data_IF_893266388389
#
_entry.id   IF_893266388389
#
_cell.length_a   1.000
_cell.length_b   1.000
_cell.length_c   1.000
_cell.angle_alpha   90.00
_cell.angle_beta   90.00
_cell.angle_gamma   90.00
#
_symmetry.space_group_name_H-M   'P 1'
#
loop_
_entity.id
_entity.type
_entity.pdbx_description
1 polymer ?
#
# COMPACT_ATOMS: atom_id res chain seq x y z
N UNK A 1 -9.97 -5.14 -4.56
CA UNK A 1 -10.92 -5.56 -3.74
C UNK A 1 -12.40 -5.99 -4.53
N UNK A 2 -12.97 -7.04 -4.12
CA UNK A 2 -13.81 -7.72 -4.99
C UNK A 2 -15.17 -7.64 -3.98
N UNK A 3 -16.01 -7.37 -3.76
CA UNK A 3 -17.33 -7.66 -3.22
C UNK A 3 -17.68 -8.77 -2.98
N UNK A 4 -18.70 -9.56 -2.20
CA UNK A 4 -18.85 -10.63 -1.97
C UNK A 4 -19.46 -11.23 -2.95
N UNK A 5 -19.87 -10.22 -3.78
CA UNK A 5 -21.05 -10.91 -4.87
C UNK A 5 -20.25 -11.55 -5.99
N UNK A 6 -19.03 -11.12 -6.03
CA UNK A 6 -17.66 -11.52 -7.12
C UNK A 6 -16.92 -12.56 -5.91
N UNK A 7 -17.18 -13.18 -5.41
CA UNK A 7 -16.42 -14.73 -4.45
C UNK A 7 -17.59 -15.90 -5.03
N UNK A 8 -16.57 -16.57 -5.78
CA UNK A 8 -17.43 -17.80 -6.48
C UNK A 8 -16.83 -19.19 -5.76
N UNK A 9 -17.52 -19.34 -5.26
CA UNK A 9 -17.68 -20.89 -4.47
C UNK A 9 -17.50 -22.00 -5.76
N UNK A 10 -16.58 -22.90 -6.01
CA UNK A 10 -15.83 -23.50 -7.18
C UNK A 10 -16.17 -24.96 -6.93
N UNK A 11 -16.18 -25.83 -7.43
CA UNK A 11 -15.89 -27.01 -7.03
C UNK A 11 -14.92 -27.81 -7.83
N UNK A 12 -13.68 -28.25 -7.10
CA UNK A 12 -12.77 -29.01 -8.03
C UNK A 12 -12.85 -29.92 -8.38
N UNK A 13 -12.72 -30.52 -9.65
CA UNK A 13 -12.87 -31.87 -10.61
C UNK A 13 -11.49 -31.99 -11.31
N UNK A 14 -11.22 -32.99 -10.55
CA UNK A 14 -9.74 -33.78 -10.60
C UNK A 14 -9.81 -35.13 -10.75
N UNK A 15 -10.43 -35.68 -12.29
CA UNK A 15 -10.46 -36.44 -12.17
C UNK A 15 -9.26 -36.99 -13.14
N UNK A 16 -8.85 -38.61 -13.74
CA UNK A 16 -8.07 -39.06 -14.25
C UNK A 16 -7.83 -38.29 -15.50
N UNK A 17 -8.52 -38.10 -16.11
CA UNK A 17 -8.76 -37.21 -17.72
C UNK A 17 -7.87 -35.67 -17.30
N UNK A 18 -8.31 -35.22 -16.67
CA UNK A 18 -7.77 -33.83 -15.98
C UNK A 18 -6.84 -34.22 -15.84
N UNK A 19 -5.90 -35.30 -14.71
CA UNK A 19 -4.52 -35.44 -13.88
C UNK A 19 -4.02 -35.61 -15.37
N UNK A 20 -4.26 -36.01 -16.59
CA UNK A 20 -3.26 -36.61 -17.76
C UNK A 20 -2.91 -35.58 -18.56
N UNK A 21 -3.72 -34.80 -18.69
CA UNK A 21 -3.67 -33.38 -19.57
C UNK A 21 -3.34 -31.85 -19.24
N UNK A 22 -3.42 -31.58 -18.11
CA UNK A 22 -2.66 -30.87 -16.80
C UNK A 22 -1.52 -31.06 -15.93
N UNK A 23 -1.46 -31.99 -15.84
CA UNK A 23 -0.24 -32.51 -15.06
C UNK A 23 1.11 -32.06 -14.92
N UNK A 24 1.23 -30.88 -16.42
CA UNK A 24 2.49 -29.98 -16.05
C UNK A 24 1.95 -28.59 -15.69
N UNK A 25 0.80 -28.06 -15.46
CA UNK A 25 0.42 -26.95 -14.89
C UNK A 25 0.39 -27.09 -13.55
N UNK A 26 0.65 -26.03 -12.44
CA UNK A 26 1.14 -26.24 -11.13
C UNK A 26 0.29 -25.33 -10.48
N UNK A 27 0.51 -23.91 -11.43
CA UNK A 27 0.24 -22.67 -10.87
C UNK A 27 -0.82 -22.15 -11.56
N UNK A 28 -1.23 -22.38 -12.48
CA UNK A 28 -3.07 -22.62 -13.37
C UNK A 28 -4.01 -22.76 -12.90
N UNK A 29 -4.88 -21.93 -12.55
CA UNK A 29 -6.40 -22.65 -12.20
C UNK A 29 -6.69 -22.83 -13.46
N UNK A 30 -7.60 -23.91 -13.96
CA UNK A 30 -8.45 -24.06 -15.24
C UNK A 30 -9.71 -23.80 -14.76
N UNK A 31 -10.96 -22.91 -15.55
CA UNK A 31 -12.53 -22.69 -15.54
C UNK A 31 -12.94 -23.33 -16.49
N UNK A 32 -14.49 -23.53 -16.13
CA UNK A 32 -14.89 -23.96 -17.34
C UNK A 32 -15.76 -22.77 -17.96
N UNK A 33 -15.84 -23.15 -19.00
CA UNK A 33 -16.36 -21.88 -19.79
C UNK A 33 -17.92 -22.18 -20.21
N UNK A 34 -18.38 -22.19 -19.42
CA UNK A 34 -20.16 -22.92 -19.60
C UNK A 34 -20.76 -22.63 -18.66
N UNK A 35 -20.14 -22.06 -17.80
CA UNK A 35 -20.84 -21.23 -16.30
C UNK A 35 -20.36 -19.89 -16.44
N UNK A 36 -20.85 -18.84 -15.68
CA UNK A 36 -20.74 -17.18 -14.96
C UNK A 36 -19.51 -16.65 -14.00
N UNK A 37 -18.55 -17.87 -14.10
CA UNK A 37 -17.54 -17.80 -13.30
C UNK A 37 -16.86 -16.86 -13.21
N UNK A 38 -16.19 -16.66 -14.71
CA UNK A 38 -15.28 -15.74 -15.06
C UNK A 38 -15.46 -14.31 -15.14
N UNK A 39 -17.28 -14.37 -15.40
CA UNK A 39 -17.97 -12.78 -15.45
C UNK A 39 -18.10 -12.32 -14.45
N UNK A 40 -18.22 -13.28 -12.78
CA UNK A 40 -18.57 -13.00 -12.08
C UNK A 40 -16.78 -12.40 -11.16
N UNK A 41 -16.11 -12.95 -11.68
CA UNK A 41 -14.47 -12.89 -10.77
C UNK A 41 -14.19 -10.84 -11.75
N UNK A 42 -15.40 -10.61 -11.62
CA UNK A 42 -14.73 -8.63 -12.10
C UNK A 42 -14.46 -9.13 -13.00
N UNK A 43 -14.78 -9.67 -14.44
CA UNK A 43 -14.46 -9.70 -15.77
C UNK A 43 -12.83 -10.11 -16.07
N UNK A 44 -12.80 -10.92 -14.99
CA UNK A 44 -11.84 -11.88 -15.70
C UNK A 44 -12.03 -12.74 -16.83
N UNK A 45 -10.89 -12.70 -17.75
CA UNK A 45 -11.13 -14.02 -18.98
C UNK A 45 -9.78 -14.91 -19.57
N UNK A 46 -10.05 -15.17 -20.14
CA UNK A 46 -8.75 -16.90 -20.47
C UNK A 46 -7.31 -16.46 -20.65
N UNK A 47 -7.20 -14.81 -20.54
CA UNK A 47 -5.47 -14.61 -20.87
C UNK A 47 -4.65 -14.49 -19.96
N UNK A 48 -4.93 -15.30 -18.77
CA UNK A 48 -4.01 -15.76 -17.33
C UNK A 48 -3.84 -14.13 -16.50
N UNK A 49 -5.14 -14.08 -16.24
CA UNK A 49 -5.47 -13.62 -15.08
C UNK A 49 -4.63 -13.87 -13.82
N UNK A 50 -4.65 -13.44 -12.88
CA UNK A 50 -4.29 -14.24 -11.57
C UNK A 50 -5.12 -13.95 -10.36
N UNK A 51 -5.55 -15.36 -9.52
CA UNK A 51 -6.75 -15.15 -9.13
C UNK A 51 -6.09 -15.52 -7.75
N UNK A 52 -7.05 -15.51 -6.42
CA UNK A 52 -6.58 -15.71 -4.62
C UNK A 52 -7.99 -16.71 -4.72
N UNK A 53 -6.93 -18.04 -4.50
CA UNK A 53 -7.59 -18.97 -4.77
C UNK A 53 -7.67 -19.55 -2.53
N UNK A 54 -8.87 -20.12 -1.71
CA UNK A 54 -8.63 -20.58 -1.00
C UNK A 54 -9.67 -21.53 -0.55
N UNK A 55 -9.00 -22.82 0.82
CA UNK A 55 -9.93 -23.87 0.93
C UNK A 55 -10.01 -23.83 2.78
N UNK A 56 -9.74 -22.74 3.27
CA UNK A 56 -9.28 -22.32 4.00
C UNK A 56 -10.67 -22.48 5.26
N UNK A 57 -10.92 -23.50 6.34
CA UNK A 57 -12.44 -23.86 6.44
C UNK A 57 -13.28 -22.46 7.22
N UNK A 58 -12.40 -21.54 7.95
CA UNK A 58 -13.24 -20.66 8.40
C UNK A 58 -13.71 -19.74 7.31
N UNK A 59 -12.84 -19.13 6.24
CA UNK A 59 -13.00 -18.35 5.24
C UNK A 59 -14.25 -19.05 4.43
N UNK A 60 -14.38 -20.27 4.08
CA UNK A 60 -15.12 -21.43 3.62
C UNK A 60 -16.06 -20.79 4.18
N UNK A 61 -16.96 -20.70 5.08
CA UNK A 61 -17.77 -20.42 6.57
C UNK A 61 -18.57 -19.24 6.26
N UNK A 62 -17.99 -18.08 5.88
CA UNK A 62 -18.08 -16.93 5.53
C UNK A 62 -18.65 -16.68 4.38
N UNK A 63 -18.59 -17.95 3.11
CA UNK A 63 -19.01 -17.35 1.96
C UNK A 63 -20.63 -17.19 2.31
N UNK A 64 -21.48 -16.19 1.63
CA UNK A 64 -22.60 -16.17 1.40
C UNK A 64 -23.00 -16.61 -0.30
N UNK A 65 -23.74 -17.29 -0.98
CA UNK A 65 -23.88 -17.33 -2.03
C UNK A 65 -25.15 -15.93 -2.74
N UNK A 66 -24.49 -14.84 -3.11
CA UNK A 66 -25.14 -13.89 -3.66
C UNK A 66 -25.21 -13.88 -4.93
N UNK A 67 -26.14 -12.89 -5.71
CA UNK A 67 -25.55 -12.88 -6.82
C UNK A 67 -24.54 -12.15 -7.72
N UNK A 68 -24.04 -12.69 -9.02
CA UNK A 68 -22.74 -12.37 -9.28
C UNK A 68 -22.79 -10.54 -10.03
N UNK A 69 -22.43 -9.92 -9.60
CA UNK A 69 -21.88 -8.32 -10.52
C UNK A 69 -21.41 -8.66 -11.56
N UNK A 70 -21.70 -8.40 -12.53
CA UNK A 70 -21.49 -8.81 -14.28
C UNK A 70 -21.30 -6.70 -14.66
N UNK A 71 -19.71 -6.66 -14.58
CA UNK A 71 -19.71 -5.24 -15.14
C UNK A 71 -19.99 -5.58 -16.75
N UNK A 72 -20.55 -4.76 -17.47
CA UNK A 72 -20.56 -4.09 -18.54
C UNK A 72 -19.41 -3.88 -19.16
N UNK A 73 -18.55 -4.55 -19.99
CA UNK A 73 -17.44 -3.73 -20.57
C UNK A 73 -17.88 -2.64 -21.51
N UNK A 74 -17.39 -1.82 -21.61
CA UNK A 74 -16.91 -0.46 -22.53
C UNK A 74 -16.16 -1.00 -24.25
N UNK A 75 -16.81 -0.62 -24.77
CA UNK A 75 -16.18 -1.18 -26.34
C UNK A 75 -15.36 0.01 -26.81
N UNK A 76 -13.82 0.25 -27.22
CA UNK A 76 -14.04 1.09 -27.61
C UNK A 76 -13.38 1.42 -28.84
N UNK A 77 -13.58 2.30 -29.83
CA UNK A 77 -13.47 3.05 -31.01
C UNK A 77 -12.32 1.87 -31.82
N UNK A 78 -12.85 1.15 -32.74
CA UNK A 78 -12.01 0.96 -33.75
C UNK A 78 -10.71 1.66 -34.26
N UNK A 79 -9.18 1.98 -34.07
CA UNK A 79 -8.77 3.10 -34.72
C UNK A 79 -7.68 2.35 -35.68
N UNK A 80 -7.41 2.91 -36.74
CA UNK A 80 -5.67 2.17 -37.35
C UNK A 80 -4.87 2.76 -36.09
N UNK A 81 -3.51 1.64 -35.92
CA UNK A 81 -2.66 1.49 -35.36
C UNK A 81 -1.63 2.56 -35.88
N UNK A 82 -1.33 3.25 -35.13
CA UNK A 82 0.00 4.09 -35.30
C UNK A 82 0.76 4.00 -34.39
N UNK A 83 2.58 4.64 -34.56
CA UNK A 83 3.61 4.59 -33.69
C UNK A 83 3.01 5.74 -32.71
N UNK A 84 2.64 7.17 -33.30
CA UNK A 84 1.87 7.78 -31.99
C UNK A 84 0.80 7.64 -31.09
N UNK A 85 -0.49 6.84 -32.02
CA UNK A 85 -1.37 5.87 -30.66
C UNK A 85 -0.71 5.20 -29.94
N UNK A 86 0.01 4.74 -30.17
CA UNK A 86 0.64 3.01 -29.44
C UNK A 86 1.26 3.95 -28.41
N UNK A 87 2.37 4.67 -28.70
CA UNK A 87 3.08 5.38 -27.70
C UNK A 87 1.79 6.24 -26.49
N UNK A 88 0.95 6.86 -27.45
CA UNK A 88 -0.47 7.51 -26.36
C UNK A 88 -0.90 6.57 -25.69
N UNK A 89 -1.02 5.26 -25.78
CA UNK A 89 -1.74 4.22 -25.66
C UNK A 89 -1.21 3.66 -24.59
N UNK A 90 0.28 3.56 -24.73
CA UNK A 90 0.99 3.27 -23.52
C UNK A 90 1.35 4.02 -22.09
N UNK A 91 1.29 5.43 -22.90
CA UNK A 91 1.56 6.16 -21.79
C UNK A 91 -0.04 5.91 -20.94
N UNK A 92 -0.58 6.23 -21.42
CA UNK A 92 -2.08 6.74 -21.10
C UNK A 92 -2.86 5.33 -19.95
N UNK A 93 -1.70 4.46 -20.08
CA UNK A 93 -1.96 3.04 -19.25
C UNK A 93 -1.05 2.96 -18.46
N UNK A 94 -0.05 4.15 -18.23
CA UNK A 94 0.35 4.33 -17.47
C UNK A 94 0.10 5.19 -15.59
N UNK A 95 0.14 4.98 -14.67
CA UNK A 95 -0.78 6.09 -13.96
C UNK A 95 -2.16 5.77 -13.60
N UNK A 96 -2.76 4.45 -14.15
CA UNK A 96 -3.98 4.55 -13.77
C UNK A 96 -4.65 4.38 -12.07
N UNK A 97 -5.69 4.87 -11.96
CA UNK A 97 -6.58 5.48 -10.59
C UNK A 97 -6.63 4.09 -10.02
N UNK A 98 -6.22 2.74 -10.39
CA UNK A 98 -7.34 1.81 -10.06
C UNK A 98 -6.51 1.45 -7.91
N UNK A 99 -5.69 1.76 -7.39
CA UNK A 99 -4.97 2.08 -6.51
C UNK A 99 -5.83 3.16 -5.42
N UNK A 100 -6.23 4.32 -6.53
CA UNK A 100 -7.27 5.40 -5.55
C UNK A 100 -8.87 4.83 -5.88
N UNK A 101 -9.00 4.47 -6.30
CA UNK A 101 -10.66 3.41 -6.73
C UNK A 101 -10.82 2.59 -5.69
N UNK A 102 -9.95 1.47 -5.48
CA UNK A 102 -9.75 0.88 -4.54
C UNK A 102 -10.07 1.20 -3.37
N UNK A 103 -8.75 1.95 -2.61
CA UNK A 103 -9.12 3.16 -1.63
C UNK A 103 -10.35 3.49 -1.31
N UNK A 104 -10.74 4.17 -1.77
CA UNK A 104 -12.19 4.88 -1.98
C UNK A 104 -13.58 3.78 -1.43
N UNK A 105 -13.15 2.91 -2.18
CA UNK A 105 -14.44 1.57 -2.28
C UNK A 105 -14.09 0.91 -0.78
N UNK A 106 -12.56 1.22 -0.26
CA UNK A 106 -12.52 0.40 0.88
C UNK A 106 -12.82 0.58 2.18
N UNK A 107 -12.71 2.20 2.16
CA UNK A 107 -13.31 3.49 3.07
C UNK A 107 -14.72 3.53 2.44
N UNK A 108 -15.70 3.13 2.17
CA UNK A 108 -16.71 3.21 1.97
C UNK A 108 -17.42 1.66 2.71
N UNK A 109 -16.24 0.88 2.84
CA UNK A 109 -17.21 -0.37 4.07
C UNK A 109 -17.03 -0.21 5.44
N UNK A 110 -16.08 1.00 5.66
CA UNK A 110 -15.99 1.86 6.58
C UNK A 110 -17.33 2.72 7.03
N UNK A 111 -17.69 3.38 6.26
CA UNK A 111 -18.67 3.97 6.26
C UNK A 111 -19.84 3.19 6.50
N UNK A 112 -20.20 2.47 5.46
CA UNK A 112 -21.16 1.42 5.72
C UNK A 112 -21.44 0.69 6.55
N UNK A 113 -20.52 0.20 7.74
CA UNK A 113 -20.54 -0.16 8.86
C UNK A 113 -21.28 0.78 10.11
N UNK A 114 -21.32 1.86 10.14
CA UNK A 114 -21.99 2.52 10.99
C UNK A 114 -23.23 2.88 10.67
N UNK A 115 -23.91 2.22 9.71
CA UNK A 115 -25.36 2.18 9.60
C UNK A 115 -26.13 0.69 9.74
N UNK A 116 -27.81 0.82 10.09
CA UNK A 116 -28.16 0.01 10.30
C UNK A 116 -28.43 -0.61 8.72
N UNK A 117 -28.38 -2.28 8.33
CA UNK A 117 -28.65 -2.63 7.79
C UNK A 117 -30.23 -2.60 6.95
N UNK A 118 -30.24 -1.78 5.33
CA UNK A 118 -31.55 -1.65 4.83
C UNK A 118 -31.92 -0.15 5.20
N UNK A 119 -31.38 0.40 5.71
CA UNK A 119 -31.55 1.67 5.97
C UNK A 119 -31.46 2.63 4.88
N UNK A 120 -31.76 3.42 4.35
CA UNK A 120 -31.66 4.54 3.19
C UNK A 120 -30.15 4.43 2.83
N UNK A 121 -29.33 5.17 3.68
CA UNK A 121 -27.95 5.35 3.87
C UNK A 121 -27.06 4.12 3.77
N UNK A 122 -27.81 2.95 3.89
CA UNK A 122 -26.68 1.66 3.71
C UNK A 122 -26.84 1.67 2.47
N UNK A 123 -28.01 1.09 2.09
CA UNK A 123 -28.20 1.18 0.94
C UNK A 123 -27.75 1.74 -0.39
N UNK A 124 -27.53 2.95 0.25
CA UNK A 124 -26.70 3.73 -0.85
C UNK A 124 -25.12 3.85 -0.42
N UNK A 125 -24.67 3.67 0.32
CA UNK A 125 -23.20 3.26 0.00
C UNK A 125 -23.40 1.84 -0.36
N UNK A 126 -23.73 0.69 0.19
CA UNK A 126 -23.56 -0.42 -0.66
C UNK A 126 -23.55 -0.45 -2.03
N UNK A 127 -24.22 0.56 -2.34
CA UNK A 127 -24.97 0.80 -3.76
C UNK A 127 -23.69 1.41 -4.23
N UNK A 128 -23.11 2.22 -4.17
CA UNK A 128 -21.62 3.08 -4.42
C UNK A 128 -20.69 1.70 -4.51
N UNK A 129 -20.52 0.64 -3.70
CA UNK A 129 -19.68 -0.19 -3.48
C UNK A 129 -19.59 -0.61 -4.72
N UNK A 130 -21.22 -1.29 -5.07
CA UNK A 130 -20.76 -2.28 -6.16
C UNK A 130 -21.14 -0.80 -7.33
N UNK A 131 -21.00 -0.25 -7.71
CA UNK A 131 -20.88 0.43 -8.35
C UNK A 131 -19.10 0.76 -8.75
N UNK A 132 -18.21 1.11 -7.65
CA UNK A 132 -17.28 0.95 -7.87
C UNK A 132 -16.57 0.31 -8.21
N UNK A 133 -17.03 -0.93 -8.48
CA UNK A 133 -16.38 -1.92 -9.44
C UNK A 133 -16.69 -1.64 -10.58
N UNK A 134 -17.79 -1.43 -11.40
CA UNK A 134 -17.19 -1.42 -12.34
C UNK A 134 -16.06 0.21 -12.94
N UNK A 135 -16.15 1.00 -11.84
CA UNK A 135 -15.42 2.42 -11.97
C UNK A 135 -13.72 1.71 -12.01
N UNK A 136 -13.70 0.76 -11.27
CA UNK A 136 -11.88 0.38 -11.40
C UNK A 136 -11.85 -1.15 -12.66
N UNK A 137 -12.85 -1.55 -13.11
CA UNK A 137 -13.31 -1.77 -14.36
C UNK A 137 -12.55 -1.32 -15.41
N UNK A 138 -13.26 -0.37 -15.44
CA UNK A 138 -12.84 1.19 -16.68
C UNK A 138 -11.68 1.80 -16.70
N UNK A 139 -11.33 1.89 -15.27
CA UNK A 139 -9.97 2.35 -14.68
C UNK A 139 -8.86 1.07 -15.02
N UNK A 140 -8.73 0.28 -15.28
CA UNK A 140 -8.07 -1.74 -15.56
C UNK A 140 -7.98 -1.44 -16.90
N UNK A 141 -8.93 -1.30 -18.27
CA UNK A 141 -9.13 -1.07 -19.51
C UNK A 141 -8.82 0.05 -20.28
N UNK A 142 -8.50 1.11 -19.65
CA UNK A 142 -8.20 2.31 -19.62
C UNK A 142 -7.34 2.25 -21.05
N UNK A 143 -5.80 1.39 -21.41
CA UNK A 143 -5.18 0.70 -21.48
C UNK A 143 -5.40 0.70 -23.13
N UNK A 144 -6.63 0.23 -23.14
CA UNK A 144 -7.46 -0.61 -23.99
C UNK A 144 -8.08 0.48 -24.63
N UNK A 145 -7.66 1.41 -24.68
CA UNK A 145 -8.61 2.97 -25.13
C UNK A 145 -10.01 3.58 -24.33
N UNK A 146 -10.46 2.57 -23.30
CA UNK A 146 -11.58 3.21 -23.18
C UNK A 146 -11.44 3.98 -21.94
N UNK A 147 -12.47 5.48 -22.18
CA UNK A 147 -12.36 6.42 -21.03
C UNK A 147 -13.41 5.96 -19.86
N UNK A 148 -12.45 5.98 -19.25
CA UNK A 148 -12.50 5.49 -17.49
C UNK A 148 -13.01 6.80 -16.74
N UNK A 149 -14.49 6.45 -16.53
CA UNK A 149 -15.44 7.49 -15.79
C UNK A 149 -14.84 8.20 -14.27
N UNK A 150 -15.14 8.64 -13.90
CA UNK A 150 -14.51 9.00 -12.51
C UNK A 150 -15.69 9.29 -11.69
N UNK A 151 -15.42 8.24 -10.36
CA UNK A 151 -16.68 8.54 -9.27
C UNK A 151 -17.28 10.52 -8.92
N UNK A 152 -18.28 10.36 -8.58
CA UNK A 152 -18.92 11.48 -8.36
C UNK A 152 -18.18 11.97 -6.97
N UNK A 153 -17.47 13.57 -7.26
CA UNK A 153 -17.14 13.72 -6.05
C UNK A 153 -18.20 14.06 -5.04
N UNK A 154 -19.23 14.55 -4.87
CA UNK A 154 -20.30 14.46 -3.97
C UNK A 154 -20.24 13.14 -2.39
N UNK A 155 -19.77 12.02 -3.18
CA UNK A 155 -19.39 11.25 -2.68
C UNK A 155 -18.27 11.31 -1.71
N UNK A 156 -17.08 11.92 -1.54
CA UNK A 156 -16.10 12.30 -1.24
C UNK A 156 -15.90 13.61 -0.73
N UNK A 157 -16.32 14.51 -1.32
CA UNK A 157 -15.85 16.01 -1.19
C UNK A 157 -16.87 16.81 -0.49
N UNK A 158 -17.05 17.58 0.44
CA UNK A 158 -17.70 18.35 1.13
C UNK A 158 -18.13 19.33 0.44
N UNK A 159 -17.63 19.73 -0.09
CA UNK A 159 -17.15 21.30 -0.94
C UNK A 159 -18.56 21.13 -1.89
N UNK A 160 -18.34 19.94 -2.48
CA UNK A 160 -19.88 19.34 -3.45
C UNK A 160 -20.88 19.26 -3.17
N UNK A 161 -21.10 19.21 -1.86
CA UNK A 161 -22.34 18.77 -0.76
C UNK A 161 -22.77 20.21 -0.06
N UNK A 162 -21.63 21.40 -0.23
CA UNK A 162 -22.19 22.36 0.75
C UNK A 162 -23.62 23.19 0.33
N UNK A 163 -24.72 23.56 1.11
CA UNK A 163 -25.67 24.20 1.37
C UNK A 163 -25.61 26.12 0.13
N UNK A 164 -26.02 26.15 -0.71
CA UNK A 164 -25.68 27.72 -0.86
C UNK A 164 -26.54 28.64 0.04
N UNK A 165 -25.92 29.26 0.68
CA UNK A 165 -26.30 30.33 1.94
C UNK A 165 -26.04 31.86 1.19
N UNK A 166 -26.51 32.74 1.06
CA UNK A 166 -26.36 34.12 1.09
C UNK A 166 -25.85 34.58 2.40
N UNK A 167 -24.74 34.86 1.99
CA UNK A 167 -23.75 35.22 3.05
C UNK A 167 -23.80 36.40 4.14
N UNK A 168 -24.93 37.42 3.17
CA UNK A 168 -25.20 38.56 4.08
C UNK A 168 -26.55 38.58 4.50
N UNK A 169 -27.84 37.94 4.70
CA UNK A 169 -28.89 37.20 5.31
C UNK A 169 -28.93 35.78 6.03
N UNK A 170 -27.44 35.07 5.47
CA UNK A 170 -27.75 33.78 6.02
C UNK A 170 -29.03 33.00 5.67
N UNK A 171 -29.44 33.12 4.70
CA UNK A 171 -30.83 32.46 4.54
C UNK A 171 -30.23 31.43 3.16
N UNK A 172 -30.97 30.28 3.42
CA UNK A 172 -30.40 28.87 2.58
C UNK A 172 -31.33 29.29 1.02
N UNK A 173 -31.00 29.55 0.17
CA UNK A 173 -30.68 29.41 -1.46
C UNK A 173 -31.12 28.00 -1.92
N UNK A 174 -31.04 27.57 -1.64
CA UNK A 174 -31.29 26.35 -2.26
C UNK A 174 -32.80 25.76 -1.79
N UNK A 175 -33.45 24.81 -2.83
CA UNK A 175 -34.93 24.70 -2.26
C UNK A 175 -34.84 22.97 -1.35
N UNK A 176 -36.33 23.09 -0.58
CA UNK A 176 -36.00 22.02 0.19
C UNK A 176 -35.86 20.62 -0.19
N UNK A 177 -35.81 20.19 -1.51
CA UNK A 177 -35.40 19.08 -1.85
C UNK A 177 -34.00 18.76 -2.09
N UNK A 178 -33.58 19.81 -2.53
CA UNK A 178 -31.91 19.70 -2.90
C UNK A 178 -31.27 20.14 -1.78
N UNK A 179 -32.00 20.68 -0.27
CA UNK A 179 -31.31 20.92 1.26
C UNK A 179 -30.84 19.01 1.58
N UNK A 180 -32.42 18.97 1.48
CA UNK A 180 -32.86 17.24 2.06
C UNK A 180 -31.74 16.17 1.22
N UNK A 181 -31.63 16.29 -0.27
CA UNK A 181 -30.38 15.74 -0.85
C UNK A 181 -29.21 15.82 -0.33
N UNK A 182 -28.49 17.27 -0.61
CA UNK A 182 -27.20 17.66 -0.22
C UNK A 182 -27.05 17.02 1.43
N UNK A 183 -28.03 17.16 2.40
CA UNK A 183 -27.77 16.79 3.88
C UNK A 183 -27.38 15.21 3.96
N UNK A 184 -28.44 14.28 2.89
CA UNK A 184 -28.58 13.13 2.94
C UNK A 184 -26.96 12.52 2.21
N UNK A 185 -26.45 13.04 1.24
CA UNK A 185 -24.84 13.36 0.80
C UNK A 185 -24.12 13.23 2.10
N UNK A 186 -24.18 14.38 2.35
CA UNK A 186 -23.05 14.67 3.78
C UNK A 186 -22.99 13.71 4.55
N UNK A 187 -24.31 12.90 5.01
CA UNK A 187 -24.52 11.48 6.09
C UNK A 187 -23.45 10.66 5.39
N UNK A 188 -23.55 10.12 4.32
CA UNK A 188 -23.15 8.83 3.20
C UNK A 188 -21.59 9.06 2.68
N UNK A 189 -21.39 10.41 3.21
CA UNK A 189 -19.68 10.62 2.52
C UNK A 189 -18.60 10.06 3.02
N UNK A 190 -17.83 10.07 2.29
CA UNK A 190 -16.49 9.11 2.56
C UNK A 190 -15.21 10.03 2.16
N UNK A 191 -15.64 11.06 2.93
CA UNK A 191 -14.14 12.08 2.95
C UNK A 191 -12.78 11.54 3.84
N UNK A 192 -12.95 10.64 4.38
CA UNK A 192 -11.74 10.07 5.85
C UNK A 192 -11.57 8.62 5.12
N UNK A 193 -9.75 8.37 5.53
CA UNK A 193 -9.54 6.96 5.59
C UNK A 193 -10.42 6.35 6.90
N UNK A 194 -10.56 4.90 6.72
CA UNK A 194 -10.61 3.94 7.89
C UNK A 194 -9.47 3.93 8.81
N UNK A 195 -9.75 3.42 10.01
CA UNK A 195 -8.60 3.68 11.16
C UNK A 195 -7.49 2.67 10.67
N UNK A 196 -7.39 1.23 10.17
CA UNK A 196 -6.92 0.48 9.72
C UNK A 196 -5.81 0.52 8.68
N UNK A 197 -6.08 1.77 8.12
CA UNK A 197 -4.95 2.64 6.94
C UNK A 197 -3.69 3.09 7.46
N UNK A 198 -3.60 3.61 9.23
CA UNK A 198 -2.76 4.06 10.00
C UNK A 198 -1.36 2.69 9.88
N UNK A 199 -1.43 1.83 9.44
CA UNK A 199 -0.74 0.78 9.61
C UNK A 199 -0.05 0.77 7.98
N UNK A 200 -0.60 1.12 6.93
CA UNK A 200 -0.55 0.96 5.65
C UNK A 200 0.10 1.99 5.45
N UNK A 201 -0.26 3.66 5.68
CA UNK A 201 0.15 4.64 5.67
C UNK A 201 0.84 5.85 6.53
N UNK A 202 2.37 5.67 6.77
CA UNK A 202 3.27 6.28 7.41
C UNK A 202 2.69 7.92 7.55
N UNK A 203 2.42 8.51 6.64
CA UNK A 203 2.16 9.69 6.64
C UNK A 203 0.81 10.12 7.57
N UNK A 204 -0.74 8.82 7.35
CA UNK A 204 -1.67 9.25 8.08
C UNK A 204 -1.27 8.72 9.96
N UNK A 205 -0.58 7.30 10.16
CA UNK A 205 -0.26 7.39 11.29
C UNK A 205 0.48 8.61 11.95
N UNK A 206 0.82 9.20 11.69
CA UNK A 206 1.64 10.65 12.03
C UNK A 206 1.23 11.18 12.25
N UNK A 207 -0.51 12.15 11.20
CA UNK A 207 -1.47 12.61 11.72
C UNK A 207 -2.28 12.50 12.78
N UNK A 208 -2.56 11.10 13.05
CA UNK A 208 -3.27 10.34 13.60
C UNK A 208 -2.75 10.80 15.08
N UNK A 209 -1.34 10.29 15.29
CA UNK A 209 -0.77 10.41 16.40
C UNK A 209 -1.16 11.58 17.02
N UNK A 210 -0.82 12.26 16.25
CA UNK A 210 -0.69 13.91 16.76
C UNK A 210 -2.54 14.42 16.52
N UNK A 211 -2.66 14.18 16.38
CA UNK A 211 -4.46 14.12 16.86
C UNK A 211 -4.60 13.79 17.87
N UNK A 212 -4.34 12.63 17.92
CA UNK A 212 -4.33 11.93 18.98
C UNK A 212 -3.95 12.51 20.82
N UNK A 213 -2.88 12.74 20.54
CA UNK A 213 -2.25 13.90 21.49
C UNK A 213 -2.54 15.06 21.95
N UNK A 214 -3.15 15.82 21.03
CA UNK A 214 -3.99 17.48 20.95
C UNK A 214 -5.24 17.03 21.35
N UNK A 215 -5.79 15.88 21.60
CA UNK A 215 -7.20 15.30 22.28
C UNK A 215 -6.72 15.06 24.04
N UNK A 216 -5.85 14.38 23.81
CA UNK A 216 -5.60 14.25 25.38
C UNK A 216 -5.23 15.40 25.95
N UNK A 217 -4.37 16.26 25.29
CA UNK A 217 -3.82 17.45 26.62
C UNK A 217 -4.74 18.24 26.35
N UNK A 218 -5.73 18.67 25.14
CA UNK A 218 -6.86 19.36 25.66
C UNK A 218 -7.89 19.03 26.40
N UNK A 219 -8.35 17.39 26.82
CA UNK A 219 -9.11 17.05 27.42
C UNK A 219 -9.12 16.91 28.86
N UNK A 220 -7.31 16.44 29.13
CA UNK A 220 -6.76 16.91 30.52
C UNK A 220 -6.50 18.11 31.25
N UNK A 221 -6.50 19.32 30.27
CA UNK A 221 -6.82 20.60 30.48
C UNK A 221 -8.16 21.09 30.39
N UNK A 222 -8.92 21.10 29.87
CA UNK A 222 -10.21 21.52 30.04
C UNK A 222 -11.26 20.65 31.33
N UNK A 223 -11.16 19.63 31.22
CA UNK A 223 -12.07 18.50 32.25
C UNK A 223 -11.48 17.87 32.74
N UNK A 224 -10.13 17.88 33.53
CA UNK A 224 -8.94 16.84 34.35
C UNK A 224 -8.97 15.99 34.19
N UNK A 225 -9.91 15.30 33.23
CA UNK A 225 -9.65 13.85 33.04
C UNK A 225 -9.39 13.42 31.79
N UNK A 226 -8.35 12.21 32.04
CA UNK A 226 -7.83 11.29 30.47
C UNK A 226 -8.96 11.47 29.93
N UNK A 227 -8.36 11.52 28.39
CA UNK A 227 -9.32 10.85 27.24
C UNK A 227 -10.23 9.40 27.34
N UNK A 228 -9.46 8.58 28.06
CA UNK A 228 -10.07 7.85 28.09
C UNK A 228 -10.78 7.25 29.24
N UNK A 229 -10.97 8.27 30.44
CA UNK A 229 -11.48 8.22 31.44
C UNK A 229 -13.07 9.04 30.89
N UNK A 230 -12.58 10.25 30.13
CA UNK A 230 -14.14 11.03 29.55
C UNK A 230 -14.90 9.43 28.66
N UNK A 231 -14.38 8.78 27.55
CA UNK A 231 -15.12 8.20 27.04
C UNK A 231 -16.17 7.02 27.73
N UNK A 232 -15.23 6.81 28.75
CA UNK A 232 -15.98 5.55 29.43
C UNK A 232 -16.79 5.82 30.82
N UNK A 233 -17.22 7.45 30.88
CA UNK A 233 -18.49 7.43 31.56
C UNK A 233 -19.57 7.11 31.32
N UNK A 234 -20.57 7.04 32.36
CA UNK A 234 -21.88 6.62 32.03
C UNK A 234 -22.68 8.05 31.58
N UNK A 235 -22.10 9.29 32.12
CA UNK A 235 -23.10 10.27 31.89
C UNK A 235 -22.22 11.75 31.46
N UNK A 236 -22.85 12.43 30.55
CA UNK A 236 -21.92 13.36 29.92
C UNK A 236 -22.60 14.82 30.07
N UNK A 237 -21.99 16.04 30.57
CA UNK A 237 -22.45 17.37 30.06
C UNK A 237 -22.70 17.48 28.86
N UNK A 238 -23.11 18.79 28.26
CA UNK A 238 -22.83 19.13 27.05
C UNK A 238 -21.68 19.31 26.41
N UNK A 239 -21.17 20.09 27.45
CA UNK A 239 -19.56 20.32 27.40
C UNK A 239 -18.42 19.55 26.16
N UNK A 240 -18.59 18.23 26.67
CA UNK A 240 -18.40 16.94 26.91
C UNK A 240 -18.85 16.22 25.71
N UNK A 241 -19.68 16.22 25.29
CA UNK A 241 -20.40 15.98 24.29
C UNK A 241 -19.82 17.35 23.06
N UNK A 242 -19.97 18.08 23.20
CA UNK A 242 -19.39 18.73 21.78
C UNK A 242 -18.43 18.69 21.79
N UNK A 243 -17.34 18.47 22.63
CA UNK A 243 -16.17 18.38 22.38
C UNK A 243 -15.60 16.48 21.67
N UNK A 244 -16.37 15.36 22.15
CA UNK A 244 -16.28 14.34 22.10
C UNK A 244 -16.48 14.24 20.25
N UNK A 245 -17.59 15.31 19.85
CA UNK A 245 -18.64 15.49 18.69
C UNK A 245 -17.27 16.26 17.65
N UNK A 246 -16.88 17.00 18.50
CA UNK A 246 -15.92 18.00 17.59
C UNK A 246 -14.52 17.01 17.09
N UNK A 247 -13.92 15.85 18.36
CA UNK A 247 -13.30 15.16 18.14
C UNK A 247 -12.94 14.02 17.09
N UNK A 248 -14.64 13.57 16.81
CA UNK A 248 -15.18 12.84 16.18
C UNK A 248 -14.48 13.35 14.52
N UNK A 249 -15.71 14.72 14.57
CA UNK A 249 -15.41 15.44 13.18
C UNK A 249 -13.60 15.57 12.52
N UNK A 250 -12.99 16.17 13.43
CA UNK A 250 -11.42 16.66 12.72
C UNK A 250 -10.74 15.50 12.84
N UNK A 251 -11.09 14.26 13.64
CA UNK A 251 -10.21 13.15 13.40
C UNK A 251 -9.72 13.02 12.03
N UNK A 252 -8.46 12.26 11.67
CA UNK A 252 -8.05 12.20 9.89
C UNK A 252 -8.69 11.06 9.44
N UNK A 253 -9.10 10.18 10.35
CA UNK A 253 -9.69 8.85 10.51
C UNK A 253 -11.35 8.38 10.52
N UNK A 254 -11.61 7.34 9.97
CA UNK A 254 -13.11 7.03 10.32
C UNK A 254 -12.60 5.75 11.51
N UNK A 255 -13.21 5.75 12.56
CA UNK A 255 -13.39 4.79 13.57
C UNK A 255 -14.78 4.03 13.60
N UNK A 256 -15.01 3.64 12.15
CA UNK A 256 -16.70 2.70 12.30
C UNK A 256 -16.41 1.22 12.77
N UNK A 257 -17.20 0.14 12.87
CA UNK A 257 -16.93 -0.92 13.61
C UNK A 257 -16.69 -1.98 12.69
N UNK A 258 -16.15 -1.24 11.43
CA UNK A 258 -16.25 -2.25 10.65
C UNK A 258 -15.29 -3.62 10.74
N UNK A 259 -15.17 -4.94 9.96
CA UNK A 259 -14.58 -5.81 10.27
C UNK A 259 -12.49 -5.62 10.32
N UNK A 260 -12.41 -4.63 9.39
CA UNK A 260 -10.96 -4.46 9.79
C UNK A 260 -10.51 -3.43 10.74
N UNK A 261 -11.26 -2.97 11.28
CA UNK A 261 -10.98 -1.84 12.43
C UNK A 261 -11.05 -2.52 13.46
N UNK A 262 -12.21 -3.68 13.62
CA UNK A 262 -12.56 -4.51 14.87
C UNK A 262 -11.20 -5.37 14.83
N UNK A 263 -10.51 -6.07 13.46
CA UNK A 263 -9.83 -6.67 14.28
C UNK A 263 -8.44 -6.02 14.30
N UNK A 264 -7.47 -4.66 14.19
CA UNK A 264 -6.51 -3.90 14.89
C UNK A 264 -7.11 -3.46 16.00
N UNK A 265 -8.29 -3.26 16.82
CA UNK A 265 -8.44 -3.31 18.06
C UNK A 265 -8.50 -4.32 18.77
N UNK A 266 -8.56 -5.23 18.10
CA UNK A 266 -8.65 -6.58 19.07
C UNK A 266 -6.94 -6.81 19.13
N UNK A 267 -6.00 -6.48 17.96
CA UNK A 267 -4.97 -7.00 17.97
C UNK A 267 -4.38 -5.73 18.90
N UNK A 268 -4.51 -4.86 19.17
CA UNK A 268 -4.08 -3.88 20.13
C UNK A 268 -4.25 -3.66 21.31
N UNK A 269 -5.33 -4.43 21.49
CA UNK A 269 -5.80 -4.63 23.15
C UNK A 269 -5.23 -6.38 23.75
N UNK A 270 -5.33 -7.24 22.74
CA UNK A 270 -4.65 -8.38 23.33
C UNK A 270 -3.41 -8.70 23.18
N UNK A 271 -2.50 -7.46 22.22
CA UNK A 271 -1.19 -7.94 22.52
C UNK A 271 -0.58 -6.35 23.04
N UNK A 272 -0.88 -5.66 23.37
CA UNK A 272 -0.69 -4.37 23.92
C UNK A 272 0.89 -4.27 24.72
N UNK A 273 0.74 -5.44 25.62
CA UNK A 273 2.37 -6.08 26.06
C UNK A 273 2.90 -6.68 25.18
N UNK A 274 2.78 -7.11 23.94
CA UNK A 274 4.01 -7.88 23.43
C UNK A 274 4.63 -7.00 22.63
N UNK A 275 5.58 -6.53 22.98
CA UNK A 275 7.16 -6.34 22.54
C UNK A 275 7.04 -6.74 20.99
N UNK A 276 6.33 -6.43 19.88
CA UNK A 276 6.76 -7.04 18.38
C UNK A 276 8.23 -7.52 18.28
N UNK A 277 8.79 -8.17 18.51
CA UNK A 277 10.58 -7.84 18.10
C UNK A 277 10.15 -7.66 16.36
N UNK A 278 10.43 -6.56 16.31
CA UNK A 278 10.85 -6.23 15.20
C UNK A 278 11.98 -7.09 14.68
N UNK A 279 12.35 -7.81 13.68
CA UNK A 279 13.48 -8.05 13.12
C UNK A 279 14.86 -7.13 13.89
N UNK A 280 15.46 -7.87 14.47
CA UNK A 280 16.00 -7.23 14.89
C UNK A 280 17.56 -7.31 14.33
N UNK A 281 18.04 -6.05 13.17
CA UNK A 281 18.76 -6.19 12.09
C UNK A 281 20.08 -6.03 13.02
N UNK A 282 20.41 -5.70 14.00
CA UNK A 282 21.77 -6.15 14.98
C UNK A 282 21.87 -7.66 15.00
N UNK A 283 21.38 -8.14 14.51
CA UNK A 283 21.80 -9.80 14.21
C UNK A 283 22.75 -9.63 13.20
N UNK A 284 22.60 -8.92 12.20
CA UNK A 284 23.24 -8.69 11.17
C UNK A 284 24.67 -8.24 10.92
N UNK A 285 26.21 -9.24 11.32
CA UNK A 285 27.15 -8.76 10.87
C UNK A 285 27.62 -7.43 9.83
N UNK A 286 27.62 -6.88 10.37
CA UNK A 286 27.91 -5.78 9.38
C UNK A 286 29.58 -5.63 8.68
N UNK A 287 30.22 -6.84 9.76
CA UNK A 287 31.83 -7.07 9.36
C UNK A 287 31.80 -8.03 7.97
N UNK A 288 30.64 -8.82 7.54
CA UNK A 288 30.65 -9.31 6.29
C UNK A 288 30.50 -8.26 5.28
N UNK A 289 30.25 -7.33 5.56
CA UNK A 289 29.93 -6.50 4.35
C UNK A 289 31.66 -5.30 3.83
N UNK A 290 32.25 -5.49 4.70
CA UNK A 290 33.38 -4.65 4.81
C UNK A 290 34.66 -5.62 4.49
N UNK A 291 36.18 -4.55 4.29
CA UNK A 291 36.84 -5.23 3.91
C UNK A 291 37.95 -5.18 5.27
N UNK A 292 38.35 -6.19 5.64
CA UNK A 292 39.51 -6.13 6.77
C UNK A 292 40.39 -4.94 6.65
N UNK A 293 40.48 -3.85 7.73
CA UNK A 293 41.66 -2.58 7.60
C UNK A 293 42.95 -3.20 7.67
N UNK A 294 43.48 -2.58 6.71
CA UNK A 294 45.05 -3.20 7.01
C UNK A 294 45.93 -2.14 8.05
N UNK A 295 46.46 -2.62 9.25
CA UNK A 295 47.31 -1.45 10.04
C UNK A 295 47.74 -0.42 9.09
N UNK A 296 47.43 0.97 9.66
CA UNK A 296 47.73 2.46 8.83
C UNK A 296 47.26 2.80 8.27
N UNK A 297 45.89 2.18 7.41
CA UNK A 297 44.96 2.36 6.43
C UNK A 297 43.88 2.95 6.68
N UNK A 298 43.84 3.95 8.18
CA UNK A 298 42.35 4.07 8.05
C UNK A 298 42.11 5.84 7.31
N UNK A 299 41.61 5.90 6.66
CA UNK A 299 41.31 7.57 6.12
C UNK A 299 41.25 8.39 6.91
N UNK A 300 41.89 9.42 6.62
CA UNK A 300 41.89 10.72 7.32
C UNK A 300 40.19 10.95 7.93
N UNK A 301 40.18 11.72 8.77
CA UNK A 301 38.29 11.77 9.23
C UNK A 301 38.60 12.87 8.18
N UNK A 302 39.23 14.14 7.71
CA UNK A 302 38.40 14.58 6.44
C UNK A 302 38.10 13.86 5.29
N UNK A 303 38.11 12.87 4.81
CA UNK A 303 37.31 11.59 3.77
C UNK A 303 35.77 11.34 4.14
N UNK A 304 36.12 10.82 5.89
CA UNK A 304 34.85 10.23 6.43
C UNK A 304 33.41 11.90 6.25
N UNK A 305 34.19 13.08 6.86
CA UNK A 305 33.31 14.01 6.68
C UNK A 305 33.24 14.31 5.34
N UNK A 306 33.45 14.49 4.50
CA UNK A 306 33.42 14.51 2.75
C UNK A 306 32.23 13.59 2.23
N UNK A 307 33.00 12.32 2.71
CA UNK A 307 31.21 11.60 2.46
C UNK A 307 30.38 11.51 3.24
N UNK A 308 30.25 12.01 4.27
CA UNK A 308 28.64 12.26 4.81
C UNK A 308 28.14 13.74 4.70
N UNK A 309 29.30 14.40 3.94
CA UNK A 309 28.60 15.54 3.41
C UNK A 309 28.01 15.09 1.69
N UNK A 310 28.58 14.36 0.97
CA UNK A 310 28.11 13.46 -0.02
C UNK A 310 26.67 13.19 0.14
N UNK A 311 26.20 12.32 1.20
CA UNK A 311 25.51 11.50 1.77
C UNK A 311 24.22 12.60 1.91
N UNK A 312 24.79 13.80 2.43
CA UNK A 312 23.33 14.87 2.39
C UNK A 312 23.25 15.44 1.43
N UNK A 313 23.58 15.46 0.41
CA UNK A 313 23.66 15.96 -0.96
C UNK A 313 22.67 15.09 -1.58
N UNK A 314 23.06 13.85 -1.45
CA UNK A 314 22.65 12.41 -2.22
C UNK A 314 20.93 12.70 -1.29
N UNK A 315 20.67 12.54 -0.20
CA UNK A 315 19.01 12.95 -0.13
C UNK A 315 18.01 14.05 0.11
N UNK A 316 18.95 14.68 -0.41
CA UNK A 316 18.26 15.95 -0.35
C UNK A 316 17.74 16.00 -2.03
N UNK A 317 18.81 15.50 -2.78
CA UNK A 317 18.68 15.58 -4.80
C UNK A 317 17.40 14.44 -4.44
N UNK A 318 17.35 13.20 -3.93
CA UNK A 318 16.36 12.40 -3.75
C UNK A 318 15.02 13.18 -3.46
N UNK A 319 15.01 13.72 -2.22
CA UNK A 319 13.56 14.61 -2.23
C UNK A 319 13.28 15.56 -3.37
N UNK A 320 14.09 16.10 -3.71
CA UNK A 320 13.77 16.97 -5.78
C UNK A 320 13.66 16.20 -5.78
N UNK A 321 14.33 15.17 -6.48
CA UNK A 321 14.03 14.34 -7.54
C UNK A 321 12.05 13.69 -7.39
N UNK A 322 12.35 13.34 -6.34
CA UNK A 322 10.79 12.80 -6.64
C UNK A 322 9.80 13.70 -6.30
N UNK A 323 10.02 15.09 -5.86
CA UNK A 323 9.01 15.71 -6.04
C UNK A 323 9.00 16.53 -7.67
N UNK A 324 9.94 16.46 -8.44
CA UNK A 324 10.08 16.38 -9.74
C UNK A 324 9.19 15.61 -10.46
N UNK A 325 9.26 14.51 -10.05
CA UNK A 325 8.92 13.01 -10.51
C UNK A 325 6.80 13.49 -10.38
N UNK A 326 6.38 13.93 -9.45
CA UNK A 326 5.18 14.19 -9.85
C UNK A 326 4.84 15.22 -10.97
N UNK A 327 5.59 15.83 -11.14
CA UNK A 327 5.43 16.68 -12.71
C UNK A 327 5.78 16.36 -13.93
N UNK A 328 6.21 15.35 -14.08
CA UNK A 328 6.74 14.46 -15.19
C UNK A 328 6.02 13.27 -15.14
N UNK A 329 5.17 13.20 -15.82
CA UNK A 329 4.65 11.76 -16.42
C UNK A 329 4.99 10.69 -16.93
N UNK A 330 6.68 10.68 -17.55
CA UNK A 330 7.36 9.48 -18.30
C UNK A 330 8.13 8.99 -17.13
N UNK A 331 7.62 7.68 -16.70
CA UNK A 331 8.55 7.06 -15.92
C UNK A 331 9.80 6.32 -16.53
N UNK A 332 10.01 5.74 -17.82
CA UNK A 332 10.96 5.44 -18.52
C UNK A 332 12.44 6.69 -18.15
N UNK A 333 11.78 7.82 -18.73
CA UNK A 333 12.74 8.63 -18.31
C UNK A 333 13.34 8.97 -16.96
N UNK A 334 12.27 9.05 -16.07
CA UNK A 334 12.77 8.79 -14.67
C UNK A 334 13.53 8.18 -14.16
N UNK A 335 13.24 6.88 -15.07
CA UNK A 335 14.07 6.02 -14.30
C UNK A 335 15.61 6.37 -15.07
N UNK A 336 15.48 6.64 -16.04
CA UNK A 336 17.20 7.06 -16.58
C UNK A 336 17.85 7.82 -15.87
N UNK A 337 16.77 9.18 -15.72
CA UNK A 337 17.58 10.53 -15.29
C UNK A 337 18.18 9.62 -13.33
N UNK A 338 17.47 8.97 -12.40
CA UNK A 338 17.78 8.07 -11.57
C UNK A 338 18.91 7.42 -11.63
N UNK A 339 19.16 6.61 -12.96
CA UNK A 339 20.63 6.00 -12.13
C UNK A 339 21.62 6.89 -13.20
N UNK A 340 21.18 7.53 -13.99
CA UNK A 340 22.22 9.14 -14.18
C UNK A 340 22.86 9.40 -12.82
N UNK A 341 21.90 10.04 -12.07
CA UNK A 341 22.12 10.41 -10.92
C UNK A 341 23.05 9.84 -10.19
N UNK A 342 22.70 8.34 -9.47
CA UNK A 342 23.43 7.43 -8.97
C UNK A 342 24.60 7.63 -9.32
N UNK A 343 24.75 7.01 -10.76
CA UNK A 343 25.88 7.00 -11.13
C UNK A 343 27.05 8.48 -10.97
N UNK A 344 26.43 9.83 -10.93
CA UNK A 344 27.11 10.86 -10.75
C UNK A 344 27.62 10.44 -9.60
N UNK A 345 26.53 10.33 -8.32
CA UNK A 345 26.99 10.22 -7.09
C UNK A 345 28.09 9.22 -6.38
N UNK A 346 28.20 7.91 -6.81
CA UNK A 346 29.69 6.96 -7.36
C UNK A 346 30.63 7.82 -7.58
N UNK A 347 30.54 8.22 -8.45
CA UNK A 347 31.98 9.02 -9.34
C UNK A 347 32.49 9.96 -8.20
N UNK A 348 31.68 10.94 -7.85
CA UNK A 348 32.03 11.77 -6.92
C UNK A 348 32.89 11.32 -5.66
N UNK A 349 31.58 10.14 -5.17
CA UNK A 349 32.62 9.43 -3.98
C UNK A 349 33.68 8.33 -4.22
N UNK A 350 33.81 8.35 -5.51
CA UNK A 350 35.45 7.79 -5.81
C UNK A 350 36.62 8.80 -5.72
N UNK A 351 36.16 10.24 -6.26
CA UNK A 351 37.15 11.34 -6.59
C UNK A 351 37.43 11.78 -4.90
N UNK A 352 36.55 11.59 -4.15
CA UNK A 352 36.88 11.72 -2.46
C UNK A 352 37.74 10.62 -1.72
N UNK A 353 37.57 9.65 -2.04
CA UNK A 353 38.18 7.79 -1.66
C UNK A 353 38.09 7.29 -2.77
N UNK A 354 39.26 7.39 -3.54
CA UNK A 354 39.92 6.27 -4.87
C UNK A 354 40.01 4.78 -3.83
N UNK A 355 40.31 4.47 -3.07
CA UNK A 355 40.41 2.94 -2.18
C UNK A 355 38.96 2.33 -2.08
N UNK A 356 39.06 2.14 -3.30
CA UNK A 356 37.54 1.54 -3.06
C UNK A 356 36.63 0.20 -1.94
N UNK A 357 38.06 0.10 -1.20
CA UNK A 357 37.84 -1.04 -0.01
C UNK A 357 37.84 0.32 1.37
N UNK A 358 38.23 0.85 1.03
CA UNK A 358 37.86 2.01 2.13
C UNK A 358 37.31 2.62 1.83
N UNK A 359 36.71 3.19 0.64
CA UNK A 359 35.38 3.88 0.28
C UNK A 359 34.29 2.70 0.90
N UNK A 360 33.95 1.61 0.80
CA UNK A 360 33.16 0.52 0.93
C UNK A 360 33.10 0.48 2.51
N UNK A 361 34.18 0.67 3.07
CA UNK A 361 33.70 0.79 4.61
C UNK A 361 33.64 1.63 5.52
N UNK A 362 33.77 2.83 5.20
CA UNK A 362 33.17 3.92 5.10
C UNK A 362 31.69 4.08 4.87
N UNK A 363 31.36 3.82 3.85
CA UNK A 363 29.10 3.94 3.32
C UNK A 363 29.01 2.93 4.57
N UNK A 364 29.70 1.30 4.44
CA UNK A 364 28.93 0.65 5.39
C UNK A 364 28.93 0.73 6.84
N UNK A 365 29.98 1.67 7.53
CA UNK A 365 30.07 2.62 8.54
C UNK A 365 28.90 3.19 8.82
N UNK A 366 28.73 4.52 7.81
CA UNK A 366 27.90 5.45 7.48
C UNK A 366 26.15 4.57 7.56
N UNK A 367 26.46 3.77 6.71
CA UNK A 367 24.50 3.42 6.69
C UNK A 367 24.36 2.55 7.51
N UNK A 368 25.06 1.52 8.06
CA UNK A 368 24.52 0.37 8.81
C UNK A 368 24.41 1.19 9.98
N UNK A 369 25.82 1.02 10.84
CA UNK A 369 25.95 1.55 11.75
C UNK A 369 25.76 2.65 12.71
N UNK A 370 25.97 3.91 11.87
CA UNK A 370 24.95 5.15 12.05
C UNK A 370 23.44 5.10 11.71
N UNK A 371 22.84 3.97 11.28
CA UNK A 371 21.81 3.36 10.66
C UNK A 371 20.83 4.95 9.93
N UNK A 372 21.87 5.23 9.01
CA UNK A 372 21.30 5.79 7.97
C UNK A 372 20.75 5.36 6.55
N UNK A 373 20.12 5.27 5.18
CA UNK A 373 19.73 5.12 4.27
C UNK A 373 20.43 4.30 4.03
N UNK A 374 20.23 3.08 3.55
CA UNK A 374 21.34 1.63 3.08
C UNK A 374 21.38 1.68 1.95
N UNK A 375 20.57 2.49 0.46
CA UNK A 375 20.83 2.72 -0.34
C UNK A 375 21.87 3.36 -0.70
N UNK A 376 22.31 3.93 -0.17
CA UNK A 376 23.40 5.17 -0.61
C UNK A 376 24.54 4.23 -0.94
N UNK A 377 25.07 3.10 0.45
CA UNK A 377 26.19 2.42 0.57
C UNK A 377 26.39 1.26 -0.80
N UNK A 378 25.06 0.86 -1.37
CA UNK A 378 24.34 0.01 -2.36
C UNK A 378 24.75 0.86 -3.98
N UNK A 379 24.30 2.52 -3.82
CA UNK A 379 24.76 3.23 -4.85
C UNK A 379 26.22 3.70 -5.27
N UNK A 380 27.10 3.40 -4.32
CA UNK A 380 28.55 4.06 -3.82
C UNK A 380 29.93 2.71 -4.00
N UNK A 381 28.95 1.59 -3.92
CA UNK A 381 29.97 0.73 -3.06
C UNK A 381 29.43 -0.90 -3.83
N UNK A 382 28.57 -0.81 -4.64
CA UNK A 382 27.69 -2.37 -4.34
C UNK A 382 28.76 -3.41 -5.22
N UNK A 383 29.38 -2.95 -5.65
CA UNK A 383 30.22 -4.02 -6.70
C UNK A 383 31.31 -4.72 -4.73
N UNK A 384 31.98 -4.31 -4.29
CA UNK A 384 33.15 -3.96 -3.10
C UNK A 384 32.27 -5.04 -2.21
N UNK A 385 30.93 -4.28 -1.94
CA UNK A 385 30.10 -4.95 -1.11
C UNK A 385 29.68 -6.56 -1.63
N UNK A 386 29.40 -6.90 -2.56
CA UNK A 386 29.36 -8.25 -3.53
C UNK A 386 30.64 -8.86 -3.28
N UNK A 387 31.69 -8.46 -3.61
CA UNK A 387 32.92 -8.91 -3.47
C UNK A 387 33.15 -9.58 -2.11
N UNK A 388 33.02 -8.66 -1.12
CA UNK A 388 33.20 -8.82 0.20
C UNK A 388 32.34 -10.05 1.16
N UNK A 389 31.26 -9.92 0.37
CA UNK A 389 30.02 -10.87 1.07
C UNK A 389 30.31 -12.72 0.10
N UNK A 390 30.84 -12.65 -0.87
CA UNK A 390 31.20 -13.86 -1.82
C UNK A 390 32.46 -14.25 -1.07
N UNK A 391 33.40 -13.09 -0.79
CA UNK A 391 35.02 -13.94 -0.39
C UNK A 391 34.91 -14.44 1.09
N UNK A 392 33.71 -13.64 2.11
CA UNK A 392 33.67 -14.21 3.63
C UNK A 392 32.64 -15.19 4.09
N UNK A 393 31.85 -15.79 2.64
CA UNK A 393 31.44 -17.11 2.27
C UNK A 393 31.46 -18.12 1.97
N UNK A 394 33.36 -18.07 2.20
CA UNK A 394 34.20 -19.31 1.34
C UNK A 394 34.08 -19.84 -0.26
N UNK A 395 34.01 -18.39 -0.90
CA UNK A 395 33.78 -18.39 -2.57
C UNK A 395 32.61 -19.03 -3.08
N UNK A 396 31.44 -18.55 -2.29
CA UNK A 396 30.11 -19.73 -2.75
C UNK A 396 29.04 -18.28 -2.25
N UNK A 397 28.05 -18.53 -3.03
CA UNK A 397 26.60 -17.99 -2.31
C UNK A 397 25.66 -18.79 -1.91
N UNK A 398 25.76 -18.45 -0.77
CA UNK A 398 24.21 -19.60 0.24
C UNK A 398 23.15 -19.35 -0.13
N UNK A 399 22.45 -20.16 -1.13
CA UNK A 399 21.25 -20.37 -1.22
C UNK A 399 20.04 -21.12 -0.45
N UNK A 400 18.98 -21.20 -0.39
CA UNK A 400 18.27 -21.83 0.28
C UNK A 400 17.66 -22.93 -1.30
N UNK A 401 17.84 -24.27 -0.81
CA UNK A 401 16.92 -24.88 -1.60
C UNK A 401 16.04 -26.04 -0.74
N UNK A 402 15.23 -26.06 -1.62
CA UNK A 402 14.13 -26.84 -0.74
C UNK A 402 14.39 -28.81 -0.55
N UNK A 403 14.59 -29.17 1.07
CA UNK A 403 14.76 -30.09 1.35
C UNK A 403 14.07 -30.42 2.36
N UNK A 404 13.50 -31.58 2.50
CA UNK A 404 12.73 -31.93 3.56
C UNK A 404 13.02 -32.03 4.58
N UNK A 405 14.91 -32.42 4.85
CA UNK A 405 15.76 -32.55 6.23
C UNK A 405 15.59 -30.94 6.70
N UNK A 406 15.34 -30.03 5.72
CA UNK A 406 15.89 -28.46 6.16
C UNK A 406 15.49 -27.94 7.27
N UNK A 407 15.80 -27.23 7.92
CA UNK A 407 16.13 -26.41 9.50
C UNK A 407 15.06 -25.13 9.22
N UNK A 408 15.25 -24.83 7.88
CA UNK A 408 14.30 -23.68 7.55
C UNK A 408 12.76 -23.65 7.08
N UNK A 409 11.97 -23.59 7.95
CA UNK A 409 10.29 -23.61 7.22
C UNK A 409 9.56 -22.35 6.48
N UNK A 410 9.13 -22.60 5.54
CA UNK A 410 9.10 -21.55 4.98
C UNK A 410 7.42 -21.82 3.74
N UNK A 411 6.65 -20.90 4.36
CA UNK A 411 4.86 -21.49 3.23
C UNK A 411 5.01 -23.08 3.01
N UNK A 412 5.36 -23.84 4.29
CA UNK A 412 4.79 -25.55 4.73
C UNK A 412 5.66 -26.33 4.05
N UNK A 413 6.59 -25.89 3.72
CA UNK A 413 7.94 -26.50 2.77
C UNK A 413 9.28 -26.32 3.87
N UNK A 414 10.07 -27.34 4.11
CA UNK A 414 11.36 -26.93 4.63
C UNK A 414 12.51 -27.06 3.58
N UNK A 415 13.93 -26.02 3.51
CA UNK A 415 14.78 -25.79 2.90
C UNK A 415 16.02 -25.77 3.93
N UNK A 416 17.31 -26.52 3.03
CA UNK A 416 18.75 -26.19 3.52
C UNK A 416 19.19 -25.22 2.95
N UNK A 417 19.93 -24.52 3.69
CA UNK A 417 21.15 -23.44 3.19
C UNK A 417 21.95 -24.11 2.40
N UNK A 418 22.25 -23.96 1.20
CA UNK A 418 23.24 -24.78 0.44
C UNK A 418 24.04 -23.67 -0.37
N UNK A 419 25.63 -23.75 -0.29
CA UNK A 419 26.55 -23.46 -0.87
C UNK A 419 26.06 -23.41 -2.78
N UNK A 420 26.12 -22.35 -3.25
CA UNK A 420 26.24 -22.32 -4.93
C UNK A 420 27.69 -21.74 -5.08
N UNK A 421 28.84 -23.13 -5.58
CA UNK A 421 30.42 -22.21 -6.35
C UNK A 421 30.07 -21.98 -7.35
N UNK A 422 30.39 -20.76 -8.02
CA UNK A 422 30.37 -20.81 -9.84
C UNK A 422 31.72 -22.18 -9.65
N UNK A 423 31.02 -22.82 -11.00
CA UNK A 423 32.24 -23.94 -11.08
C UNK A 423 33.08 -22.79 -12.32
N UNK A 424 34.60 -22.84 -11.74
CA UNK A 424 35.85 -21.73 -12.60
C UNK A 424 36.32 -22.41 -13.44
#
# INVERSE_FOLDING_TARGET
MTSHNNIVKAKITYDDKAKYWFRHLKTITVFNNKDLSTESLNGCDFDSDALVETDNPILMKCYEEMLPIICEQSSSEKVKVTEGKLAKSNSDGFGNDVGAITNKVTAMFDVLASFEKGSPEYNEVENRILCGQAYQQESIDKIKGIKAKTMPKEWFDYKATKLNIDYETGEILDDEETVKHKEFLQRTMVNKKPYFFIYNYPQLYKEYRSHIKGVQDECLLTFRKSFEELQNQETFTEEELNFLDRVKKYSPVFKNPCVMNKICWYIEDTFKDVKLKVRDDSEFDTKLLKTRWKPKQKPAKEIYDNIEQLYKEYKQQIIDFNSDKKRHADKEDNTIRLQMFEEQIRIKAIEICPDEEALCNIVIDLCYDKKKDKKFAWVVSREQILTNLFNKSGNCYNYPIEDENGDIEWKGKKYSIQPIKEDI
#
